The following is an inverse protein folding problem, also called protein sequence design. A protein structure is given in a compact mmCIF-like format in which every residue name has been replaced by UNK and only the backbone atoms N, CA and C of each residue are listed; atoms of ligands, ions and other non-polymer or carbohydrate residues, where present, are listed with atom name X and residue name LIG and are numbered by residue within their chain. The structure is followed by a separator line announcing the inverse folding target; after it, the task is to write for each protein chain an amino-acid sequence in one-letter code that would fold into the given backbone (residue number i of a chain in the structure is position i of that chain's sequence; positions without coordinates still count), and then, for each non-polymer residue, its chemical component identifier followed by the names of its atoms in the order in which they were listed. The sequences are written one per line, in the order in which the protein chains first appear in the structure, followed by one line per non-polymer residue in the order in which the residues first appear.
data_IF_145009433297
#
_entry.id   IF_145009433297
#
_cell.length_a   1.000
_cell.length_b   1.000
_cell.length_c   1.000
_cell.angle_alpha   90.00
_cell.angle_beta   90.00
_cell.angle_gamma   90.00
#
_symmetry.space_group_name_H-M   'P 1'
#
loop_
_entity.id
_entity.type
_entity.pdbx_description
1 polymer ?
#
# COMPACT_ATOMS: atom_id res chain seq x y z
N UNK A 1 -4.49 -15.03 -24.49
CA UNK A 1 -2.80 -15.68 -24.93
C UNK A 1 -2.80 -16.66 -25.84
N UNK A 2 -3.34 -18.05 -24.91
CA UNK A 2 -3.13 -18.97 -25.97
C UNK A 2 -3.09 -18.81 -27.58
N UNK A 3 -4.56 -17.88 -27.89
CA UNK A 3 -4.87 -18.31 -29.37
C UNK A 3 -3.92 -17.69 -30.10
N UNK A 4 -3.62 -16.51 -29.75
CA UNK A 4 -2.13 -15.28 -30.51
C UNK A 4 -1.06 -16.37 -30.83
N UNK A 5 -0.78 -17.35 -30.30
CA UNK A 5 0.53 -17.79 -30.39
C UNK A 5 0.44 -18.90 -31.44
N UNK A 6 -0.67 -19.71 -31.75
CA UNK A 6 -1.19 -20.39 -32.44
C UNK A 6 -0.89 -19.70 -33.66
N UNK A 7 -1.75 -18.80 -34.46
CA UNK A 7 -2.06 -17.92 -35.88
C UNK A 7 -0.42 -17.51 -35.96
N UNK A 8 0.25 -17.43 -34.98
CA UNK A 8 1.57 -16.70 -36.00
C UNK A 8 2.46 -17.72 -35.76
N UNK A 9 2.21 -19.05 -35.54
CA UNK A 9 3.05 -20.43 -35.91
C UNK A 9 2.62 -21.27 -37.20
N UNK A 10 1.22 -20.99 -37.56
CA UNK A 10 0.93 -21.17 -39.06
C UNK A 10 1.73 -20.55 -39.30
N UNK A 11 1.65 -18.89 -39.63
CA UNK A 11 2.17 -17.91 -40.51
C UNK A 11 3.65 -18.20 -40.73
N UNK A 12 4.07 -18.46 -39.86
CA UNK A 12 5.79 -19.35 -39.75
C UNK A 12 5.97 -20.50 -40.68
N UNK A 13 5.19 -21.39 -40.62
CA UNK A 13 4.93 -22.80 -41.33
C UNK A 13 4.75 -22.13 -42.72
N UNK A 14 3.66 -21.39 -42.96
CA UNK A 14 3.94 -20.85 -44.51
C UNK A 14 4.36 -20.16 -44.87
N UNK A 15 4.92 -19.41 -44.77
CA UNK A 15 6.63 -18.89 -45.20
C UNK A 15 7.34 -19.56 -45.79
N UNK A 16 8.09 -20.44 -44.43
CA UNK A 16 8.54 -21.68 -45.25
C UNK A 16 8.87 -22.73 -46.20
N UNK A 17 7.25 -23.11 -46.20
CA UNK A 17 7.01 -23.82 -47.35
C UNK A 17 6.42 -23.27 -48.86
N UNK A 18 6.43 -21.67 -48.67
CA UNK A 18 6.19 -21.15 -49.66
C UNK A 18 7.83 -20.74 -50.53
N UNK A 19 8.62 -19.99 -49.59
CA UNK A 19 10.26 -20.19 -49.53
C UNK A 19 10.83 -21.63 -50.03
N UNK A 20 10.59 -22.67 -49.86
CA UNK A 20 11.22 -24.08 -50.75
C UNK A 20 10.46 -24.40 -51.51
N UNK A 21 9.43 -24.28 -52.24
CA UNK A 21 9.21 -24.81 -53.80
C UNK A 21 9.69 -23.72 -54.97
N UNK A 22 10.31 -22.31 -54.86
CA UNK A 22 10.43 -21.37 -55.45
C UNK A 22 11.90 -21.65 -56.67
N UNK A 23 12.22 -22.45 -56.45
CA UNK A 23 13.87 -22.42 -56.78
C UNK A 23 13.89 -23.06 -58.15
N UNK A 24 13.01 -23.43 -58.89
CA UNK A 24 12.97 -23.91 -60.08
C UNK A 24 12.11 -23.49 -61.59
N UNK A 25 11.88 -21.94 -61.33
CA UNK A 25 11.67 -21.17 -62.93
C UNK A 25 12.52 -20.04 -63.07
N UNK A 26 13.25 -19.86 -63.87
CA UNK A 26 13.99 -18.87 -64.37
C UNK A 26 13.36 -17.16 -65.08
N UNK A 27 13.62 -16.30 -64.75
CA UNK A 27 13.20 -15.16 -64.89
C UNK A 27 11.34 -14.51 -64.39
N UNK A 28 11.42 -14.28 -62.53
CA UNK A 28 10.74 -14.64 -62.00
C UNK A 28 10.94 -13.91 -60.64
N UNK A 29 11.88 -12.36 -60.84
CA UNK A 29 12.21 -11.73 -59.54
C UNK A 29 10.78 -10.56 -58.87
N UNK A 30 10.04 -10.33 -59.26
CA UNK A 30 9.10 -9.41 -59.39
C UNK A 30 7.94 -9.85 -57.86
N UNK A 31 7.94 -11.48 -57.99
CA UNK A 31 6.91 -12.16 -56.61
C UNK A 31 7.03 -11.56 -55.21
N UNK A 32 8.84 -12.40 -55.27
CA UNK A 32 9.80 -12.14 -53.98
C UNK A 32 9.72 -11.20 -53.46
N UNK A 33 10.04 -10.08 -54.62
CA UNK A 33 10.18 -8.75 -54.27
C UNK A 33 8.99 -8.00 -53.89
N UNK A 34 7.79 -8.01 -54.58
CA UNK A 34 6.88 -7.71 -53.83
C UNK A 34 6.61 -7.89 -52.21
N UNK A 35 6.32 -9.44 -52.15
CA UNK A 35 6.16 -10.10 -51.02
C UNK A 35 7.00 -9.39 -49.84
N UNK A 36 8.14 -9.35 -50.13
CA UNK A 36 9.23 -8.81 -48.96
C UNK A 36 8.70 -7.18 -48.56
N UNK A 37 8.84 -6.16 -49.89
CA UNK A 37 8.22 -4.68 -49.86
C UNK A 37 7.49 -4.96 -48.90
N UNK A 38 6.21 -5.53 -49.29
CA UNK A 38 4.64 -5.46 -48.44
C UNK A 38 4.43 -5.71 -47.26
N UNK A 39 5.09 -7.27 -46.95
CA UNK A 39 4.54 -8.30 -45.89
C UNK A 39 5.70 -7.55 -44.85
N UNK A 40 7.11 -7.11 -45.16
CA UNK A 40 7.64 -6.53 -43.86
C UNK A 40 7.55 -5.83 -43.21
N UNK A 41 7.16 -4.71 -43.87
CA UNK A 41 6.95 -3.45 -42.74
C UNK A 41 5.55 -3.93 -41.69
N UNK A 42 4.74 -4.49 -42.35
CA UNK A 42 3.37 -5.10 -41.54
C UNK A 42 3.69 -5.77 -40.79
N UNK A 43 4.43 -6.58 -41.22
CA UNK A 43 5.10 -7.77 -39.28
C UNK A 43 6.15 -6.72 -38.45
N UNK A 44 6.66 -6.19 -39.37
CA UNK A 44 7.47 -5.35 -38.14
C UNK A 44 6.60 -4.04 -37.58
N UNK A 45 5.19 -3.64 -37.71
CA UNK A 45 4.53 -2.76 -37.08
C UNK A 45 4.10 -3.75 -36.23
N UNK A 46 3.35 -5.02 -36.68
CA UNK A 46 2.65 -6.19 -36.21
C UNK A 46 3.77 -6.43 -34.32
N UNK A 47 4.80 -6.33 -34.77
CA UNK A 47 6.09 -6.99 -33.33
C UNK A 47 5.85 -5.45 -32.85
N UNK A 48 6.17 -4.47 -33.18
CA UNK A 48 6.20 -3.29 -32.81
C UNK A 48 5.33 -3.05 -31.70
N UNK A 49 3.94 -3.14 -32.05
CA UNK A 49 2.72 -3.14 -31.49
C UNK A 49 2.87 -3.96 -29.93
N UNK A 50 3.07 -5.13 -30.57
CA UNK A 50 2.64 -6.13 -29.45
C UNK A 50 4.05 -6.07 -28.41
N UNK A 51 4.87 -5.85 -28.98
CA UNK A 51 6.05 -4.90 -28.02
C UNK A 51 5.44 -3.95 -27.11
N UNK A 52 5.37 -3.18 -27.73
CA UNK A 52 4.55 -1.86 -26.78
C UNK A 52 3.74 -1.89 -25.81
N UNK A 53 2.50 -3.16 -26.57
CA UNK A 53 1.51 -3.60 -25.58
C UNK A 53 1.69 -4.51 -24.34
N UNK A 54 2.52 -5.40 -24.19
CA UNK A 54 3.88 -5.85 -23.22
C UNK A 54 4.48 -5.09 -22.39
N UNK A 55 4.61 -3.89 -23.14
CA UNK A 55 5.56 -3.12 -22.18
C UNK A 55 4.84 -2.12 -21.60
N UNK A 56 3.20 -1.74 -22.25
CA UNK A 56 2.65 -0.64 -21.01
C UNK A 56 1.63 -1.87 -20.36
N UNK A 57 1.23 -3.08 -20.33
CA UNK A 57 1.23 -3.52 -19.90
C UNK A 57 1.99 -4.25 -18.11
N UNK A 58 2.95 -3.80 -18.40
CA UNK A 58 4.15 -4.19 -17.31
C UNK A 58 4.17 -3.20 -16.50
N UNK A 59 3.95 -1.80 -17.55
CA UNK A 59 4.37 -0.30 -16.95
C UNK A 59 3.01 0.00 -15.19
N UNK A 60 1.71 -0.41 -16.48
CA UNK A 60 0.49 -0.42 -15.85
C UNK A 60 0.35 -1.20 -14.56
N UNK A 61 0.65 -2.51 -13.93
CA UNK A 61 0.71 -3.42 -13.04
C UNK A 61 1.65 -2.24 -12.26
N UNK A 62 2.98 -1.58 -12.67
CA UNK A 62 3.82 -1.44 -11.18
C UNK A 62 3.37 -0.36 -11.09
N UNK A 63 2.55 1.06 -11.81
CA UNK A 63 1.78 1.92 -11.32
C UNK A 63 0.66 1.64 -10.59
N UNK A 64 -0.26 0.68 -10.86
CA UNK A 64 -1.13 0.17 -9.89
C UNK A 64 -0.51 -0.37 -8.81
N UNK A 65 0.26 -0.98 -8.64
CA UNK A 65 1.08 -1.36 -6.92
C UNK A 65 1.79 -0.36 -6.63
N UNK A 66 1.79 0.88 -6.94
CA UNK A 66 2.61 2.03 -6.53
C UNK A 66 1.37 2.67 -6.01
N UNK A 67 0.60 2.68 -6.78
CA UNK A 67 -0.45 3.64 -5.97
C UNK A 67 -1.03 2.73 -4.68
N UNK A 68 -1.67 1.65 -4.64
CA UNK A 68 -2.02 0.82 -3.53
C UNK A 68 -1.11 1.37 -2.72
N UNK A 69 0.00 1.21 -2.83
CA UNK A 69 1.48 1.35 -1.38
C UNK A 69 0.72 2.47 -1.13
N UNK A 70 1.17 3.74 -2.02
CA UNK A 70 0.75 5.39 -1.31
C UNK A 70 -0.16 5.36 -0.91
N UNK A 71 -1.74 5.01 -0.93
CA UNK A 71 -2.94 5.06 -0.81
C UNK A 71 -3.03 4.49 0.94
N UNK A 72 -2.26 3.00 0.76
CA UNK A 72 -2.07 2.37 2.14
C UNK A 72 -1.14 3.41 3.24
N UNK A 73 -0.24 3.80 3.03
CA UNK A 73 0.80 4.65 3.72
C UNK A 73 -0.05 5.94 4.43
N UNK A 74 -0.41 6.49 2.99
CA UNK A 74 -1.19 8.07 3.12
C UNK A 74 -2.50 8.21 4.14
N UNK A 75 -3.48 7.43 3.20
CA UNK A 75 -4.47 7.14 4.71
C UNK A 75 -4.77 6.45 5.38
N UNK A 76 -3.71 5.44 6.29
CA UNK A 76 -3.46 4.37 7.07
C UNK A 76 -3.18 4.58 8.11
N UNK A 77 -1.16 4.04 7.40
CA UNK A 77 -0.35 4.18 8.47
C UNK A 77 0.24 5.24 8.97
N UNK A 78 0.53 6.51 8.15
CA UNK A 78 1.06 7.59 8.30
C UNK A 78 0.37 8.44 9.17
N UNK A 79 -1.30 8.91 8.58
CA UNK A 79 -2.05 9.08 10.20
C UNK A 79 -1.88 8.85 11.08
N UNK A 80 -2.15 7.46 11.34
CA UNK A 80 -1.41 6.76 12.59
C UNK A 80 -0.99 7.06 13.69
N UNK A 81 0.78 6.45 12.67
CA UNK A 81 1.85 6.79 13.43
C UNK A 81 2.08 8.42 13.68
N UNK A 82 1.99 9.47 12.79
CA UNK A 82 1.88 10.91 13.15
C UNK A 82 1.12 11.22 14.65
N UNK A 83 0.18 10.58 14.65
CA UNK A 83 -0.41 10.98 15.98
C UNK A 83 0.15 9.80 17.44
N UNK A 84 0.46 8.69 16.99
CA UNK A 84 1.05 8.16 18.16
C UNK A 84 2.80 8.87 18.74
N UNK A 85 3.62 9.63 17.94
CA UNK A 85 4.41 10.12 17.80
C UNK A 85 4.32 11.83 18.85
N UNK A 86 3.08 12.17 18.06
CA UNK A 86 2.80 13.75 19.13
C UNK A 86 2.18 13.31 20.23
N UNK A 87 1.30 12.11 20.55
CA UNK A 87 0.82 11.74 21.96
C UNK A 87 2.38 11.72 22.88
N UNK A 88 2.91 10.60 22.30
CA UNK A 88 4.84 10.08 23.13
C UNK A 88 5.43 11.53 23.54
N UNK A 89 4.98 12.88 22.42
CA UNK A 89 6.21 13.90 22.72
C UNK A 89 5.37 14.79 23.40
N UNK A 90 3.81 14.62 23.59
CA UNK A 90 3.28 15.44 24.46
C UNK A 90 3.73 14.83 26.05
N UNK A 91 3.14 13.41 25.93
CA UNK A 91 3.24 12.78 27.09
C UNK A 91 4.40 13.18 27.91
N UNK A 92 6.04 13.24 26.88
CA UNK A 92 7.28 13.02 27.62
C UNK A 92 7.75 14.69 27.90
N UNK A 93 6.78 15.71 27.73
CA UNK A 93 6.95 16.76 27.66
C UNK A 93 5.94 17.60 28.88
N UNK A 94 4.90 17.16 29.44
CA UNK A 94 3.95 17.35 30.23
C UNK A 94 3.84 16.51 31.63
N UNK A 95 3.80 15.44 31.38
CA UNK A 95 3.33 14.33 32.10
C UNK A 95 4.66 13.88 32.85
N UNK A 96 5.60 13.80 32.52
CA UNK A 96 7.01 13.47 32.91
C UNK A 96 7.08 13.95 34.07
N UNK A 97 7.00 15.68 34.02
CA UNK A 97 7.31 17.00 34.72
C UNK A 97 6.14 17.35 36.01
N UNK A 98 4.86 16.23 36.03
CA UNK A 98 4.15 16.47 36.58
C UNK A 98 4.63 16.15 38.08
N UNK A 99 4.68 17.19 38.89
CA UNK A 99 4.62 17.13 40.25
C UNK A 99 2.91 17.12 41.03
N UNK A 100 2.79 15.84 41.66
CA UNK A 100 1.35 15.49 42.19
C UNK A 100 1.30 16.66 43.43
N UNK A 101 1.82 17.76 43.60
CA UNK A 101 1.74 18.71 44.89
C UNK A 101 1.14 20.48 44.02
N UNK A 102 1.41 20.05 42.65
CA UNK A 102 1.52 21.70 42.07
C UNK A 102 0.24 21.20 41.06
N UNK A 103 -1.32 22.32 41.68
CA UNK A 103 -2.33 21.93 41.45
C UNK A 103 -2.47 22.55 39.73
N UNK A 104 -1.55 23.59 39.76
CA UNK A 104 -1.10 24.18 38.17
C UNK A 104 -0.95 23.05 37.30
N UNK A 105 0.07 22.31 37.53
CA UNK A 105 0.39 20.86 36.58
C UNK A 105 -0.98 20.09 36.30
N UNK A 106 -1.33 19.64 37.70
CA UNK A 106 -2.52 18.68 37.44
C UNK A 106 -3.78 19.11 36.68
N UNK A 107 -4.00 20.69 36.58
CA UNK A 107 -5.30 21.13 35.81
C UNK A 107 -4.51 21.34 34.43
N UNK A 108 -2.91 21.17 33.84
CA UNK A 108 -2.55 21.31 32.92
C UNK A 108 -2.38 19.68 32.43
N UNK A 109 -2.50 18.89 33.26
CA UNK A 109 -1.85 17.67 32.70
C UNK A 109 -3.78 17.34 32.14
N UNK A 110 -4.76 17.20 33.34
CA UNK A 110 -6.14 17.22 33.01
C UNK A 110 -6.49 17.44 31.23
N UNK A 111 -5.84 18.68 31.08
CA UNK A 111 -6.75 19.47 29.84
C UNK A 111 -6.16 18.83 28.98
N UNK A 112 -4.82 18.36 29.19
CA UNK A 112 -3.80 18.14 28.00
C UNK A 112 -4.28 16.00 27.34
N UNK A 113 -4.74 15.48 28.61
CA UNK A 113 -5.23 14.50 28.44
C UNK A 113 -6.77 14.47 27.76
N UNK A 114 -8.10 15.13 28.46
CA UNK A 114 -9.02 15.11 27.69
C UNK A 114 -9.08 16.30 26.26
N UNK A 115 -8.61 16.89 26.08
CA UNK A 115 -8.48 17.40 25.28
C UNK A 115 -7.81 17.62 23.86
N UNK A 116 -6.27 16.68 23.84
CA UNK A 116 -5.44 16.28 22.97
C UNK A 116 -5.05 14.83 22.83
N UNK A 117 -4.73 14.04 24.24
CA UNK A 117 -4.74 13.07 24.03
C UNK A 117 -5.87 12.00 23.61
N UNK A 118 -7.01 11.63 24.31
CA UNK A 118 -8.12 11.30 23.72
C UNK A 118 -8.56 11.64 22.56
N UNK A 119 -8.20 12.96 22.22
CA UNK A 119 -8.62 13.10 20.69
C UNK A 119 -8.02 12.54 19.51
N UNK A 120 -6.86 12.43 19.99
CA UNK A 120 -5.69 11.91 18.99
C UNK A 120 -6.15 10.85 18.77
N UNK A 121 -6.23 9.96 20.04
CA UNK A 121 -6.71 8.61 20.18
C UNK A 121 -8.73 8.42 19.37
N UNK A 122 -9.09 9.19 19.41
CA UNK A 122 -10.24 9.08 18.86
C UNK A 122 -10.39 9.34 17.34
N UNK A 123 -9.38 9.77 16.38
CA UNK A 123 -9.13 9.69 15.57
C UNK A 123 -8.18 8.82 14.89
N UNK A 124 -7.59 7.98 15.55
CA UNK A 124 -6.63 6.51 15.14
C UNK A 124 -7.76 5.44 15.18
N UNK A 125 -8.93 5.62 16.00
CA UNK A 125 -10.16 4.66 16.27
C UNK A 125 -10.34 4.96 14.50
N UNK A 126 -10.81 6.53 14.21
CA UNK A 126 -11.57 6.39 12.91
C UNK A 126 -10.59 6.36 12.03
N UNK A 127 -9.66 6.65 11.21
CA UNK A 127 -8.59 5.98 10.60
C UNK A 127 -9.21 4.17 10.86
N UNK A 128 -8.89 3.44 11.61
CA UNK A 128 -8.65 2.08 11.59
C UNK A 128 -10.44 2.01 11.46
N UNK A 129 -11.15 2.28 11.88
CA UNK A 129 -12.63 1.86 11.32
C UNK A 129 -13.16 2.15 9.92
N UNK A 130 -12.73 3.27 9.36
CA UNK A 130 -13.10 3.82 7.95
C UNK A 130 -11.95 3.35 7.01
N UNK A 131 -10.53 3.20 7.44
CA UNK A 131 -9.56 3.00 6.19
C UNK A 131 -9.07 1.13 6.38
N UNK A 132 -9.73 0.48 7.60
CA UNK A 132 -9.82 -1.12 7.55
C UNK A 132 -9.14 -1.73 6.65
N UNK A 133 -10.18 -1.48 5.54
CA UNK A 133 -9.92 -2.06 3.82
C UNK A 133 -8.60 -1.80 3.06
N UNK A 134 -7.51 -1.13 3.53
CA UNK A 134 -6.39 -0.91 3.01
C UNK A 134 -5.46 -1.70 3.94
N UNK A 135 -5.76 -1.45 5.47
CA UNK A 135 -4.58 -2.67 6.12
C UNK A 135 -5.13 -4.31 5.50
N UNK A 136 -3.84 -4.89 4.89
CA UNK A 136 -3.95 -5.99 4.76
C UNK A 136 -3.33 -6.66 6.21
N UNK A 137 -4.89 -6.86 6.94
CA UNK A 137 -4.87 -7.66 8.33
C UNK A 137 -4.12 -9.01 7.79
N UNK A 138 -2.98 -9.62 9.04
CA UNK A 138 -2.68 -10.89 9.84
C UNK A 138 -3.31 -10.73 10.99
N UNK A 139 -3.26 -12.23 11.45
CA UNK A 139 -3.83 -12.19 13.19
C UNK A 139 -3.24 -11.49 13.66
N UNK A 140 -2.12 -11.20 13.68
CA UNK A 140 -1.42 -9.84 14.89
C UNK A 140 -1.85 -8.81 14.53
N UNK A 141 -1.82 -8.05 13.41
CA UNK A 141 -2.18 -6.50 13.54
C UNK A 141 -4.15 -6.66 13.85
N UNK A 142 -4.38 -7.89 13.70
CA UNK A 142 -6.06 -7.77 13.88
C UNK A 142 -6.19 -7.56 15.13
N UNK A 143 -5.64 -8.74 16.10
CA UNK A 143 -5.40 -8.41 17.38
C UNK A 143 -5.00 -7.49 18.02
N UNK A 144 -3.92 -6.88 17.89
CA UNK A 144 -3.60 -5.66 18.41
C UNK A 144 -4.52 -4.75 17.58
N UNK A 145 -5.38 -4.14 16.90
CA UNK A 145 -5.96 -3.32 16.71
C UNK A 145 -6.95 -3.53 17.46
N UNK A 146 -7.66 -4.38 17.62
CA UNK A 146 -8.85 -4.55 18.84
C UNK A 146 -8.86 -4.57 20.22
N UNK A 147 -7.39 -4.65 20.71
CA UNK A 147 -6.86 -4.90 22.01
C UNK A 147 -6.84 -3.66 21.99
N UNK A 148 -6.50 -2.60 20.64
CA UNK A 148 -6.46 -0.95 20.87
C UNK A 148 -7.92 -0.07 21.35
N UNK A 149 -8.70 -1.06 19.95
CA UNK A 149 -10.32 -0.03 20.15
C UNK A 149 -10.99 -0.11 21.35
N UNK A 150 -10.56 -1.38 22.05
CA UNK A 150 -11.24 -1.84 23.77
C UNK A 150 -10.85 -0.88 24.43
N UNK A 151 -9.23 -0.72 24.72
CA UNK A 151 -8.86 0.20 25.60
C UNK A 151 -9.02 1.68 25.35
N UNK A 152 -9.51 2.32 23.98
CA UNK A 152 -9.85 3.52 23.77
C UNK A 152 -10.83 3.61 24.19
N UNK A 153 -12.15 2.71 23.70
CA UNK A 153 -13.46 2.90 24.37
C UNK A 153 -13.85 2.61 25.60
N UNK A 154 -13.05 2.09 27.07
CA UNK A 154 -13.22 1.92 28.28
C UNK A 154 -12.23 3.12 28.67
N UNK A 155 -11.15 3.76 28.00
CA UNK A 155 -10.70 5.08 28.57
C UNK A 155 -11.19 6.55 28.45
N UNK A 156 -12.38 6.45 26.99
CA UNK A 156 -13.79 7.11 27.21
C UNK A 156 -14.67 7.48 28.15
N UNK A 157 -15.18 5.88 28.70
CA UNK A 157 -15.79 5.46 29.62
C UNK A 157 -15.32 6.12 30.62
N UNK A 158 -13.92 5.77 30.70
CA UNK A 158 -13.57 6.64 32.44
C UNK A 158 -13.73 7.66 32.29
N UNK A 159 -13.03 8.28 31.96
CA UNK A 159 -12.85 9.86 31.69
C UNK A 159 -14.49 10.86 31.70
N UNK A 160 -15.51 10.42 31.58
CA UNK A 160 -16.80 10.82 31.14
C UNK A 160 -17.61 10.25 32.62
N UNK A 161 -17.18 9.61 33.33
CA UNK A 161 -17.53 8.86 34.65
C UNK A 161 -16.81 9.57 36.03
N UNK A 162 -16.03 10.18 35.84
CA UNK A 162 -14.94 11.09 36.75
C UNK A 162 -14.37 10.25 37.43
N UNK A 163 -14.48 9.10 37.79
CA UNK A 163 -13.86 7.72 38.45
C UNK A 163 -12.53 7.56 38.25
N UNK A 164 -11.71 8.45 39.04
CA UNK A 164 -10.33 7.90 38.67
C UNK A 164 -9.87 6.43 38.93
N UNK A 165 -9.97 5.76 37.67
CA UNK A 165 -9.51 4.16 37.70
C UNK A 165 -9.16 4.16 36.34
N UNK A 166 -7.95 3.16 35.80
CA UNK A 166 -7.27 3.13 34.49
C UNK A 166 -7.99 1.96 33.76
N UNK A 167 -7.87 2.02 32.31
CA UNK A 167 -8.29 1.21 31.79
C UNK A 167 -7.38 -0.55 31.67
N UNK A 168 -6.54 -1.05 32.49
CA UNK A 168 -6.17 -1.82 32.50
C UNK A 168 -6.54 -2.59 33.55
N UNK A 169 -7.05 -1.88 34.63
CA UNK A 169 -7.70 -2.07 36.00
C UNK A 169 -8.80 -2.65 35.21
N UNK A 170 -10.17 -2.63 34.45
CA UNK A 170 -10.93 -3.18 33.88
C UNK A 170 -11.04 -3.80 32.64
N UNK A 171 -9.91 -4.48 32.79
CA UNK A 171 -9.21 -5.24 31.60
C UNK A 171 -9.01 -4.94 30.11
N UNK A 172 -8.75 -3.86 30.33
CA UNK A 172 -8.48 -2.81 28.75
C UNK A 172 -7.27 -2.33 28.93
N UNK A 173 -6.22 -2.95 28.93
CA UNK A 173 -4.44 -2.16 29.19
C UNK A 173 -4.49 -1.92 27.63
N UNK A 174 -3.33 -1.19 27.35
CA UNK A 174 -2.79 -0.28 26.35
C UNK A 174 -2.11 -1.59 26.18
N UNK A 175 -2.05 -1.78 24.46
CA UNK A 175 -1.16 -3.12 23.88
C UNK A 175 0.00 -2.03 23.58
N UNK A 176 0.84 -3.27 24.69
CA UNK A 176 2.26 -2.35 24.35
C UNK A 176 2.86 -2.52 23.28
N UNK A 177 2.56 -3.43 22.34
CA UNK A 177 3.02 -3.87 20.87
C UNK A 177 2.61 -2.99 19.65
N UNK A 178 1.27 -1.91 20.00
CA UNK A 178 0.51 -1.49 19.04
C UNK A 178 1.63 -0.32 18.33
N UNK A 179 2.65 0.37 18.95
CA UNK A 179 3.49 1.53 18.15
C UNK A 179 4.51 1.24 16.97
N UNK A 180 4.85 -0.04 18.24
CA UNK A 180 6.35 -0.94 17.53
C UNK A 180 5.35 -1.90 16.07
N UNK A 181 4.21 -1.74 15.88
CA UNK A 181 3.46 -2.49 15.11
C UNK A 181 3.44 -1.93 13.85
N UNK A 182 2.94 -0.59 14.60
CA UNK A 182 2.74 0.36 13.26
C UNK A 182 3.71 1.05 12.38
N UNK A 183 4.75 1.22 13.48
CA UNK A 183 6.01 1.70 13.35
C UNK A 183 6.68 0.87 11.93
N UNK A 184 6.78 0.02 12.36
CA UNK A 184 7.56 -1.37 11.41
C UNK A 184 6.75 -1.52 10.23
N UNK A 185 5.36 -1.66 10.01
CA UNK A 185 4.68 -1.50 8.71
C UNK A 185 5.02 -0.15 8.00
N UNK A 186 4.74 0.70 9.08
CA UNK A 186 4.82 1.96 7.54
C UNK A 186 6.30 1.62 7.36
N UNK A 187 7.37 1.53 7.99
CA UNK A 187 8.83 1.49 7.50
C UNK A 187 9.05 0.27 6.44
N UNK A 188 8.06 -0.70 6.68
CA UNK A 188 8.60 -1.75 5.62
C UNK A 188 7.70 -1.27 4.43
N UNK A 189 6.24 -0.41 4.26
CA UNK A 189 5.83 -0.01 3.13
C UNK A 189 6.20 0.91 2.69
N UNK A 190 7.13 1.73 3.16
CA UNK A 190 7.85 2.92 2.70
C UNK A 190 9.04 2.55 1.86
N UNK A 191 10.20 1.43 2.26
CA UNK A 191 11.00 0.79 2.00
C UNK A 191 10.24 0.11 0.55
N UNK A 192 9.25 -0.96 0.59
CA UNK A 192 8.81 -1.29 -0.47
C UNK A 192 8.23 -0.14 -1.76
N UNK A 193 7.93 1.17 -1.58
CA UNK A 193 7.75 2.14 -2.26
C UNK A 193 9.15 2.70 -2.83
N UNK A 194 9.93 3.21 -1.94
CA UNK A 194 11.22 3.62 -2.51
C UNK A 194 11.72 2.61 -3.16
N UNK A 195 11.96 1.26 -3.17
CA UNK A 195 12.60 0.39 -3.90
C UNK A 195 12.11 0.22 -5.06
N UNK A 196 10.81 0.58 -5.41
CA UNK A 196 10.21 0.32 -6.91
C UNK A 196 10.40 1.82 -7.49
N UNK A 197 10.97 2.90 -7.14
CA UNK A 197 11.31 4.29 -7.93
C UNK A 197 12.70 4.06 -8.38
N UNK A 198 13.61 3.29 -8.04
CA UNK A 198 14.57 3.65 -8.89
C UNK A 198 14.89 2.69 -10.31
N UNK A 199 13.87 1.72 -10.70
CA UNK A 199 13.50 1.02 -11.93
C UNK A 199 12.55 1.95 -12.65
#
# INVERSE_FOLDING_TARGET
MKKITTSLFLLLIGYKAISQNGETVGNGNSISEFLSTLILPALIGVIGYLLKSGYDLLLNRQKLRRSVLEEKLKNFYWPILTRLEQNTSIWRAILQKRNENDELQKKIGQYVEENIIIKNHREIVSIIINYRHLAKFDDKLSDVLQKYLRHVGIYEGILRSEVPTLPGLLGAPYPNDFDEIISERTKQLQIELDKKTIL
#
